data_IF_614281101847
#
_entry.id   IF_614281101847
#
_cell.length_a   1.000
_cell.length_b   1.000
_cell.length_c   1.000
_cell.angle_alpha   90.00
_cell.angle_beta   90.00
_cell.angle_gamma   90.00
#
_symmetry.space_group_name_H-M   'P 1'
#
loop_
_entity.id
_entity.type
_entity.pdbx_description
1 polymer ?
#
# COMPACT_ATOMS: atom_id res chain seq x y z
N UNK A 1 -41.27 9.23 -7.17
CA UNK A 1 -40.75 8.55 -6.86
C UNK A 1 -39.06 9.10 -7.74
N UNK A 2 -38.00 9.80 -7.11
CA UNK A 2 -36.97 10.24 -7.53
C UNK A 2 -36.35 9.26 -6.97
N UNK A 3 -35.71 8.03 -8.23
CA UNK A 3 -34.46 7.54 -8.05
C UNK A 3 -33.19 8.14 -7.69
N UNK A 4 -32.50 8.34 -6.37
CA UNK A 4 -31.48 9.09 -6.06
C UNK A 4 -30.39 8.89 -7.40
N UNK A 5 -30.15 9.13 -7.82
CA UNK A 5 -29.09 8.93 -9.33
C UNK A 5 -27.90 8.95 -8.23
N UNK A 6 -27.21 8.04 -8.59
CA UNK A 6 -25.83 7.61 -7.56
C UNK A 6 -24.91 8.69 -8.06
N UNK A 7 -24.02 9.27 -7.25
CA UNK A 7 -23.32 10.19 -7.38
C UNK A 7 -22.28 9.48 -8.83
N UNK A 8 -21.78 9.66 -9.88
CA UNK A 8 -21.28 9.54 -10.78
C UNK A 8 -19.12 9.50 -10.41
N UNK A 9 -18.56 8.49 -10.77
CA UNK A 9 -17.52 8.93 -10.69
C UNK A 9 -16.28 9.83 -10.58
N UNK A 10 -16.81 10.60 -11.97
CA UNK A 10 -16.72 11.60 -11.93
C UNK A 10 -16.61 13.10 -11.02
N UNK A 11 -18.17 12.97 -10.61
CA UNK A 11 -18.29 13.47 -9.09
C UNK A 11 -17.82 13.00 -7.78
N UNK A 12 -17.65 11.71 -7.83
CA UNK A 12 -16.78 11.95 -6.63
C UNK A 12 -15.36 12.14 -6.52
N UNK A 13 -14.92 12.01 -7.65
CA UNK A 13 -13.24 12.51 -8.02
C UNK A 13 -13.26 13.56 -7.94
N UNK A 14 -14.12 13.94 -8.42
CA UNK A 14 -14.19 16.13 -8.64
C UNK A 14 -13.91 16.70 -7.07
N UNK A 15 -14.55 16.14 -5.68
CA UNK A 15 -15.01 16.33 -5.05
C UNK A 15 -13.73 16.27 -4.33
N UNK A 16 -13.17 14.76 -4.51
CA UNK A 16 -11.66 14.81 -3.79
C UNK A 16 -10.75 15.08 -3.52
N UNK A 17 -10.96 15.35 -5.24
CA UNK A 17 -9.29 16.03 -5.89
C UNK A 17 -9.96 17.55 -5.99
N UNK A 18 -10.74 18.52 -5.70
CA UNK A 18 -10.83 19.89 -5.28
C UNK A 18 -9.71 20.97 -4.74
N UNK A 19 -9.10 21.46 -5.65
CA UNK A 19 -8.48 22.14 -5.52
C UNK A 19 -8.16 22.83 -4.22
N UNK A 20 -9.62 23.20 -3.60
CA UNK A 20 -10.18 24.13 -2.50
C UNK A 20 -10.21 23.36 -1.26
N UNK A 21 -10.00 22.08 -1.53
CA UNK A 21 -9.86 21.39 -0.30
C UNK A 21 -8.61 21.41 0.60
N UNK A 22 -9.05 21.58 1.95
CA UNK A 22 -7.76 22.30 3.04
C UNK A 22 -7.02 21.18 3.17
N UNK A 23 -7.74 19.69 3.38
CA UNK A 23 -6.99 18.40 3.83
C UNK A 23 -7.44 17.28 2.83
N UNK A 24 -7.08 16.34 2.31
CA UNK A 24 -7.67 15.09 2.20
C UNK A 24 -9.13 14.66 2.64
N UNK A 25 -9.70 14.62 1.47
CA UNK A 25 -11.24 14.25 2.04
C UNK A 25 -11.50 12.91 2.24
N UNK A 26 -11.12 12.03 2.98
CA UNK A 26 -11.71 10.24 2.89
C UNK A 26 -12.71 10.11 2.61
N UNK A 27 -13.54 10.39 2.96
CA UNK A 27 -14.95 10.28 2.82
C UNK A 27 -15.12 10.42 1.33
N UNK A 28 -14.88 11.31 0.30
CA UNK A 28 -14.96 11.23 -0.88
C UNK A 28 -14.15 10.26 -1.61
N UNK A 29 -12.82 10.46 -1.24
CA UNK A 29 -11.61 9.18 -1.76
C UNK A 29 -12.39 7.71 -1.41
N UNK A 30 -13.29 7.07 -0.53
CA UNK A 30 -13.56 6.03 0.00
C UNK A 30 -15.14 5.72 -1.37
N UNK A 31 -15.52 7.14 -1.14
CA UNK A 31 -16.69 6.96 -1.77
C UNK A 31 -16.37 6.91 -3.55
N UNK A 32 -15.15 7.06 -4.14
CA UNK A 32 -14.34 6.95 -5.10
C UNK A 32 -14.18 5.37 -5.26
N UNK A 33 -14.10 4.81 -4.63
CA UNK A 33 -13.00 3.53 -4.48
C UNK A 33 -14.39 2.65 -4.73
N UNK A 34 -15.60 2.77 -3.84
CA UNK A 34 -16.47 1.96 -3.51
C UNK A 34 -17.24 2.08 -4.78
N UNK A 35 -17.56 3.66 -5.59
CA UNK A 35 -18.32 3.52 -6.99
C UNK A 35 -17.33 2.33 -8.47
N UNK A 36 -16.16 2.59 -8.17
CA UNK A 36 -15.10 1.70 -8.59
C UNK A 36 -15.71 0.34 -9.05
N UNK A 37 -16.09 0.08 -7.53
CA UNK A 37 -16.27 -1.61 -7.20
C UNK A 37 -17.64 -2.13 -7.74
N UNK A 38 -18.69 -0.93 -7.47
CA UNK A 38 -20.14 -0.77 -7.79
C UNK A 38 -20.42 -1.38 -9.57
N UNK A 39 -19.27 -0.66 -10.08
CA UNK A 39 -19.68 -0.09 -11.70
C UNK A 39 -18.96 -1.69 -12.65
N UNK A 40 -19.51 -1.68 -13.52
CA UNK A 40 -18.68 -3.14 -14.22
C UNK A 40 -17.66 -2.73 -15.06
N UNK A 41 -17.90 -1.18 -15.31
CA UNK A 41 -16.48 0.15 -16.55
C UNK A 41 -16.11 0.21 -15.67
N UNK A 42 -16.17 0.61 -14.02
CA UNK A 42 -15.63 1.58 -13.30
C UNK A 42 -14.26 1.75 -13.39
N UNK A 43 -13.54 0.61 -13.39
CA UNK A 43 -11.77 0.43 -12.91
C UNK A 43 -11.53 1.29 -14.49
N UNK A 44 -12.00 1.01 -15.89
CA UNK A 44 -11.31 1.96 -17.13
C UNK A 44 -12.03 2.95 -17.20
N UNK A 45 -13.08 3.35 -16.48
CA UNK A 45 -13.73 4.56 -16.47
C UNK A 45 -12.73 5.84 -15.06
N UNK A 46 -12.26 5.43 -14.06
CA UNK A 46 -11.69 5.56 -12.98
C UNK A 46 -10.44 6.01 -13.38
N UNK A 47 -9.41 4.81 -14.08
CA UNK A 47 -8.28 5.37 -14.63
C UNK A 47 -7.99 6.26 -15.55
N UNK A 48 -9.00 6.72 -16.36
CA UNK A 48 -8.77 7.92 -17.54
C UNK A 48 -9.06 9.01 -16.61
N UNK A 49 -10.23 8.83 -15.47
CA UNK A 49 -10.40 10.30 -15.27
C UNK A 49 -9.09 10.47 -13.64
N UNK A 50 -8.29 9.85 -13.67
CA UNK A 50 -7.15 10.04 -12.37
C UNK A 50 -6.09 10.12 -13.14
N UNK A 51 -5.71 9.91 -14.54
CA UNK A 51 -4.53 10.17 -15.44
C UNK A 51 -4.66 11.81 -16.21
N UNK A 52 -6.31 12.20 -16.16
CA UNK A 52 -6.29 13.74 -16.24
C UNK A 52 -5.79 14.50 -15.13
N UNK A 53 -6.69 13.85 -13.98
CA UNK A 53 -6.62 14.63 -12.81
C UNK A 53 -4.92 14.95 -12.18
N UNK A 54 -3.85 13.48 -12.02
CA UNK A 54 -2.51 13.27 -11.72
C UNK A 54 -1.43 14.72 -12.71
N UNK A 55 -2.11 14.79 -14.19
CA UNK A 55 -1.62 15.61 -14.89
C UNK A 55 -1.62 17.19 -14.42
N UNK A 56 -2.99 17.30 -13.78
CA UNK A 56 -3.27 18.84 -13.25
C UNK A 56 -1.85 20.07 -12.71
N UNK A 57 -2.08 21.11 -13.83
CA UNK A 57 -1.07 22.18 -13.73
C UNK A 57 -1.04 22.26 -11.62
N UNK A 58 -2.15 22.09 -11.45
CA UNK A 58 -2.39 22.56 -10.04
C UNK A 58 -1.57 21.05 -8.86
N UNK A 59 -0.88 21.39 -8.14
CA UNK A 59 0.01 20.74 -7.59
C UNK A 59 -0.96 19.97 -6.55
N UNK A 60 -1.82 20.32 -6.06
CA UNK A 60 -3.23 20.37 -4.77
C UNK A 60 -3.61 19.40 -5.40
N UNK A 61 -4.35 19.30 -6.45
CA UNK A 61 -5.47 18.79 -7.10
C UNK A 61 -4.25 17.42 -7.65
N UNK A 62 -2.85 17.11 -8.41
CA UNK A 62 -2.44 16.12 -8.85
C UNK A 62 -2.16 15.09 -7.50
N UNK A 63 -1.60 15.81 -5.95
CA UNK A 63 -1.12 15.20 -5.10
C UNK A 63 -2.12 14.50 -4.52
N UNK A 64 -3.64 15.24 -4.54
CA UNK A 64 -4.60 14.57 -3.83
C UNK A 64 -5.22 13.50 -4.79
N UNK A 65 -5.19 13.80 -6.48
CA UNK A 65 -5.50 12.61 -7.14
C UNK A 65 -4.41 11.21 -7.01
N UNK A 66 -3.44 11.83 -6.90
CA UNK A 66 -2.40 10.38 -6.25
C UNK A 66 -2.67 9.63 -5.17
N UNK A 67 -3.01 10.78 -4.29
CA UNK A 67 -3.70 9.85 -2.58
C UNK A 67 -4.75 9.11 -3.07
N UNK A 68 -5.93 9.50 -4.08
CA UNK A 68 -7.37 8.73 -4.49
C UNK A 68 -6.52 7.30 -4.63
N UNK A 69 -5.64 7.63 -6.18
CA UNK A 69 -4.96 6.27 -6.42
C UNK A 69 -4.53 5.30 -5.87
N UNK A 70 -3.58 6.00 -5.10
CA UNK A 70 -2.89 5.12 -3.58
C UNK A 70 -4.57 4.36 -2.98
N UNK A 71 -5.21 5.06 -2.83
CA UNK A 71 -6.24 4.03 -1.89
C UNK A 71 -7.42 3.43 -2.98
N UNK A 72 -7.44 3.67 -4.06
CA UNK A 72 -7.58 2.68 -5.03
C UNK A 72 -7.04 1.70 -5.35
N UNK A 73 -5.69 1.54 -5.53
CA UNK A 73 -4.80 0.50 -5.27
C UNK A 73 -5.24 -0.49 -4.13
N UNK A 74 -5.71 0.05 -3.02
CA UNK A 74 -5.74 -0.88 -1.78
C UNK A 74 -6.67 -1.35 -1.14
N UNK A 75 -8.06 -0.17 -2.23
CA UNK A 75 -9.15 -1.14 -2.09
C UNK A 75 -9.97 -1.89 -2.98
N UNK A 76 -9.94 -1.12 -4.28
CA UNK A 76 -10.43 -2.23 -5.57
C UNK A 76 -9.98 -3.15 -6.34
N UNK A 77 -8.97 -3.79 -5.56
CA UNK A 77 -8.29 -5.32 -5.77
C UNK A 77 -8.04 -5.10 -7.54
N UNK A 78 -8.19 -6.31 -7.83
CA UNK A 78 -7.12 -7.30 -9.11
C UNK A 78 -8.35 -6.48 -10.51
N UNK A 79 -9.27 -6.24 -10.44
CA UNK A 79 -9.95 -5.56 -11.57
C UNK A 79 -9.06 -4.18 -12.10
N UNK A 80 -9.05 -3.32 -10.65
CA UNK A 80 -8.55 -1.91 -10.80
C UNK A 80 -7.05 -2.44 -11.39
N UNK A 81 -6.35 -2.83 -10.15
CA UNK A 81 -4.69 -3.37 -10.51
C UNK A 81 -4.64 -4.12 -11.97
N UNK A 82 -5.16 -4.53 -12.78
CA UNK A 82 -5.09 -4.67 -14.04
C UNK A 82 -5.32 -3.62 -15.18
N UNK A 83 -5.96 -2.18 -14.57
CA UNK A 83 -6.37 -1.22 -15.46
C UNK A 83 -4.84 -0.49 -15.20
N UNK A 84 -4.65 -0.39 -14.13
CA UNK A 84 -3.08 0.23 -13.77
C UNK A 84 -1.84 -0.05 -14.42
N UNK A 85 -2.00 -1.54 -14.44
CA UNK A 85 -0.49 -2.66 -15.19
C UNK A 85 -1.17 -2.60 -16.61
N UNK A 86 -1.79 -1.81 -17.52
CA UNK A 86 -1.47 -1.39 -18.56
C UNK A 86 -0.70 -0.14 -19.17
N UNK A 87 0.16 0.01 -19.84
CA UNK A 87 0.98 0.56 -20.77
C UNK A 87 0.05 1.85 -21.00
N UNK A 88 -1.35 1.87 -21.11
CA UNK A 88 -2.18 2.85 -21.37
C UNK A 88 -1.81 3.98 -20.21
N UNK A 89 -2.10 3.61 -18.97
CA UNK A 89 -2.24 4.06 -17.67
C UNK A 89 -0.75 4.64 -17.36
N UNK A 90 0.10 3.89 -17.44
CA UNK A 90 1.68 4.08 -17.14
C UNK A 90 2.36 4.57 -17.59
N UNK A 91 1.89 5.35 -19.06
CA UNK A 91 2.72 5.97 -20.26
C UNK A 91 1.77 7.53 -19.50
N UNK A 92 0.99 7.35 -18.88
CA UNK A 92 0.04 8.84 -18.49
C UNK A 92 1.08 9.23 -17.07
N UNK A 93 1.39 8.42 -16.29
CA UNK A 93 2.53 8.41 -15.01
C UNK A 93 3.66 8.92 -15.79
N UNK A 94 4.52 8.27 -16.81
CA UNK A 94 5.74 8.19 -17.21
C UNK A 94 5.74 9.66 -17.72
N UNK A 95 4.73 10.17 -18.51
CA UNK A 95 4.72 11.68 -19.00
C UNK A 95 4.36 12.82 -17.78
N UNK A 96 4.33 12.40 -16.69
CA UNK A 96 4.26 13.11 -15.41
C UNK A 96 5.63 13.56 -14.67
N UNK A 97 6.23 12.42 -14.89
CA UNK A 97 8.50 12.36 -14.01
C UNK A 97 8.99 12.52 -15.43
N UNK A 98 8.89 12.33 -16.63
CA UNK A 98 10.03 12.72 -17.91
C UNK A 98 9.95 13.97 -18.30
N UNK A 99 11.15 14.36 -18.18
CA UNK A 99 11.28 16.27 -18.87
C UNK A 99 10.81 16.15 -20.27
N UNK A 100 11.16 14.87 -20.99
CA UNK A 100 10.78 15.24 -22.07
C UNK A 100 9.54 15.63 -22.98
N UNK A 101 8.77 15.78 -21.36
CA UNK A 101 6.89 15.42 -21.46
C UNK A 101 6.56 17.01 -20.33
N UNK A 102 5.94 16.59 -19.45
CA UNK A 102 5.82 17.26 -18.26
C UNK A 102 6.68 17.41 -17.20
N UNK A 103 7.64 16.68 -16.87
CA UNK A 103 8.78 16.64 -16.02
C UNK A 103 9.15 17.88 -14.90
N UNK A 104 9.14 18.88 -16.51
CA UNK A 104 10.37 20.07 -16.25
C UNK A 104 8.96 21.23 -15.51
N UNK A 105 7.61 21.05 -15.72
CA UNK A 105 6.73 21.72 -15.14
C UNK A 105 5.66 21.35 -13.96
N UNK A 106 6.20 20.24 -13.66
CA UNK A 106 5.58 19.28 -12.54
C UNK A 106 6.26 19.55 -11.38
N UNK A 107 6.08 20.06 -10.17
CA UNK A 107 6.55 19.80 -8.79
C UNK A 107 7.21 19.09 -8.60
N UNK A 108 8.23 18.43 -7.68
CA UNK A 108 9.19 17.77 -7.10
C UNK A 108 8.22 16.82 -6.31
N UNK A 109 7.46 17.68 -5.63
CA UNK A 109 6.46 16.74 -4.57
C UNK A 109 5.44 15.66 -5.19
N UNK A 110 4.88 16.24 -6.19
CA UNK A 110 4.72 15.40 -7.30
C UNK A 110 4.94 13.93 -8.13
N UNK A 111 6.10 14.50 -8.70
CA UNK A 111 7.38 13.42 -9.22
C UNK A 111 7.60 12.39 -7.91
N UNK A 112 8.17 12.54 -6.91
CA UNK A 112 8.42 11.98 -5.68
C UNK A 112 7.02 11.01 -5.39
N UNK A 113 5.89 11.31 -5.50
CA UNK A 113 5.32 10.67 -5.26
C UNK A 113 4.72 9.37 -6.61
N UNK A 114 4.79 9.85 -7.65
CA UNK A 114 4.32 9.38 -8.31
C UNK A 114 5.82 7.68 -8.36
N UNK A 115 7.07 8.50 -8.61
CA UNK A 115 7.90 7.55 -8.38
C UNK A 115 7.83 6.28 -7.18
N UNK A 116 7.14 7.04 -5.98
CA UNK A 116 7.23 6.34 -4.92
C UNK A 116 6.09 5.22 -4.97
N UNK A 117 4.97 5.13 -5.90
CA UNK A 117 3.75 4.55 -6.03
C UNK A 117 4.31 3.41 -6.93
N UNK A 118 4.85 3.83 -8.03
CA UNK A 118 5.57 2.55 -9.06
C UNK A 118 6.43 1.79 -8.39
N UNK A 119 7.16 2.32 -7.42
CA UNK A 119 8.20 1.67 -6.62
C UNK A 119 7.30 0.70 -5.70
N UNK A 120 6.67 1.09 -4.96
CA UNK A 120 5.75 0.64 -4.05
C UNK A 120 5.40 -0.86 -5.09
N UNK A 121 4.26 -0.31 -6.14
CA UNK A 121 3.55 -1.73 -6.94
C UNK A 121 4.81 -2.32 -7.25
N UNK A 122 5.92 -2.52 -7.88
CA UNK A 122 6.97 -3.09 -8.27
C UNK A 122 7.03 -4.30 -6.97
N UNK A 123 6.97 -4.11 -6.30
CA UNK A 123 7.04 -4.52 -4.90
C UNK A 123 5.85 -5.67 -4.37
N UNK A 124 4.81 -5.16 -4.31
CA UNK A 124 3.43 -5.72 -4.07
C UNK A 124 2.32 -6.07 -4.97
N UNK A 125 3.24 -5.87 -6.17
CA UNK A 125 2.35 -6.75 -7.79
C UNK A 125 3.39 -7.39 -8.49
N UNK A 126 4.19 -8.43 -7.98
CA UNK A 126 4.98 -8.77 -8.60
C UNK A 126 4.57 -9.58 -10.03
N UNK A 127 3.75 -10.05 -10.03
CA UNK A 127 3.20 -10.33 -11.44
C UNK A 127 2.72 -9.12 -12.54
N UNK A 128 2.45 -8.15 -12.04
CA UNK A 128 2.60 -6.84 -12.87
C UNK A 128 3.56 -6.50 -14.02
N UNK A 129 4.41 -7.26 -14.69
CA UNK A 129 5.39 -6.98 -15.46
C UNK A 129 5.66 -5.80 -15.71
N UNK A 130 4.85 -5.46 -16.72
CA UNK A 130 4.97 -3.61 -17.14
C UNK A 130 4.97 -2.96 -16.22
N UNK A 131 4.45 -3.14 -14.95
CA UNK A 131 5.01 -1.77 -14.16
C UNK A 131 6.27 -1.89 -13.50
N UNK A 132 6.47 -3.23 -13.35
CA UNK A 132 8.41 -2.81 -13.27
C UNK A 132 9.43 -2.81 -14.54
N UNK A 133 8.46 -2.96 -15.71
CA UNK A 133 9.24 -2.36 -16.72
C UNK A 133 9.35 -1.00 -17.13
N UNK A 134 8.48 0.00 -16.68
CA UNK A 134 7.95 1.25 -16.79
C UNK A 134 8.98 1.89 -15.88
N UNK A 135 9.08 1.06 -14.30
CA UNK A 135 10.26 1.78 -13.01
C UNK A 135 11.56 1.62 -13.91
N UNK A 136 11.97 0.07 -14.09
CA UNK A 136 13.19 0.40 -14.75
C UNK A 136 13.61 1.03 -15.72
N UNK A 137 12.30 0.89 -16.65
CA UNK A 137 12.86 2.31 -17.82
C UNK A 137 13.34 3.47 -17.44
N UNK A 138 12.56 4.32 -16.48
CA UNK A 138 12.49 5.38 -15.68
C UNK A 138 14.36 5.71 -15.38
N UNK A 139 14.49 4.34 -14.04
CA UNK A 139 15.85 4.61 -13.70
C UNK A 139 16.92 3.80 -15.06
N UNK A 140 16.68 3.73 -15.73
CA UNK A 140 17.71 3.73 -17.14
C UNK A 140 17.92 4.86 -17.88
N UNK A 141 17.22 5.39 -17.69
CA UNK A 141 16.89 7.23 -18.27
C UNK A 141 17.43 8.15 -17.44
N UNK A 142 17.92 7.98 -16.39
CA UNK A 142 18.03 8.69 -15.22
C UNK A 142 17.26 9.79 -14.30
N UNK A 143 15.91 9.40 -14.67
CA UNK A 143 14.89 10.11 -13.92
C UNK A 143 14.32 9.64 -12.90
N UNK A 144 14.90 8.13 -12.28
CA UNK A 144 15.33 7.85 -11.16
C UNK A 144 16.16 7.46 -10.73
N UNK A 145 17.09 8.07 -9.51
CA UNK A 145 18.42 7.65 -9.23
C UNK A 145 18.43 7.05 -8.38
N UNK A 146 17.69 6.72 -7.17
CA UNK A 146 17.69 5.70 -6.63
C UNK A 146 16.44 5.17 -6.15
N UNK A 147 15.98 3.59 -5.43
CA UNK A 147 15.08 3.08 -4.98
C UNK A 147 14.54 4.63 -3.96
N UNK A 148 13.35 4.65 -3.76
CA UNK A 148 12.83 5.71 -2.58
C UNK A 148 12.47 4.63 -1.30
N UNK A 149 12.64 4.85 -0.48
CA UNK A 149 12.50 4.12 1.02
C UNK A 149 10.52 4.45 1.15
N UNK A 150 10.15 3.66 1.01
CA UNK A 150 8.51 3.25 1.47
C UNK A 150 8.41 2.63 2.94
N UNK A 151 7.49 3.45 3.97
CA UNK A 151 7.43 3.00 5.17
C UNK A 151 6.29 1.79 4.71
N UNK A 152 6.71 0.68 5.19
CA UNK A 152 5.63 -0.79 5.38
C UNK A 152 4.10 -0.35 5.29
N UNK A 153 3.28 0.50 6.04
CA UNK A 153 2.62 1.06 5.92
C UNK A 153 1.81 1.55 4.90
N UNK A 154 2.80 1.83 3.51
CA UNK A 154 2.80 2.57 2.30
C UNK A 154 2.19 1.44 1.65
N UNK A 155 3.23 0.23 1.78
CA UNK A 155 2.64 -0.71 0.53
C UNK A 155 1.04 -1.54 0.72
N UNK A 156 1.26 -1.75 -0.74
CA UNK A 156 -0.07 -2.78 -0.75
C UNK A 156 0.04 -4.28 -0.44
N UNK A 157 0.94 -4.52 0.69
CA UNK A 157 1.43 -5.65 0.99
C UNK A 157 0.06 -5.46 2.78
N UNK A 158 -0.49 -6.59 2.94
CA UNK A 158 -1.18 -6.78 3.91
C UNK A 158 0.42 -6.60 5.35
N UNK A 159 0.14 -5.80 6.20
CA UNK A 159 0.73 -5.98 7.20
C UNK A 159 0.88 -7.29 7.42
N UNK A 160 1.76 -8.07 8.70
CA UNK A 160 1.53 -9.23 8.85
C UNK A 160 0.56 -8.81 10.15
N UNK A 161 0.10 -9.65 10.71
CA UNK A 161 -0.53 -9.17 11.58
C UNK A 161 -0.33 -8.89 12.71
N UNK A 162 -0.31 -7.65 13.95
CA UNK A 162 0.87 -7.57 14.83
C UNK A 162 0.65 -8.88 15.77
N UNK A 163 1.91 -9.25 15.72
CA UNK A 163 2.39 -10.47 16.68
C UNK A 163 1.55 -10.44 17.52
N UNK A 164 0.90 -10.96 18.55
CA UNK A 164 0.29 -10.83 19.76
C UNK A 164 1.42 -10.60 21.00
N UNK A 165 1.34 -8.72 21.40
CA UNK A 165 2.37 -8.69 22.19
C UNK A 165 2.51 -9.55 23.20
N UNK A 166 3.53 -11.00 23.47
CA UNK A 166 3.65 -11.75 24.43
C UNK A 166 4.41 -10.62 25.38
N UNK A 167 3.64 -10.75 26.91
CA UNK A 167 4.41 -10.00 27.63
C UNK A 167 5.80 -10.73 28.32
N UNK A 168 5.93 -12.33 27.98
CA UNK A 168 6.73 -13.36 28.19
C UNK A 168 7.95 -13.00 27.15
N UNK A 169 8.12 -12.26 26.42
CA UNK A 169 9.24 -12.10 25.44
C UNK A 169 10.01 -10.67 25.47
N UNK A 170 8.98 -9.60 26.45
CA UNK A 170 9.67 -8.59 26.91
C UNK A 170 10.40 -9.01 28.33
N UNK A 171 10.97 -10.26 29.05
CA UNK A 171 11.13 -10.33 30.01
C UNK A 171 12.87 -10.60 29.42
N UNK A 172 13.28 -9.54 29.27
CA UNK A 172 14.63 -9.56 28.51
C UNK A 172 15.72 -10.73 28.91
N UNK A 173 15.75 -10.90 30.83
CA UNK A 173 16.47 -11.92 31.69
C UNK A 173 16.20 -13.23 30.89
N UNK A 174 14.86 -13.50 30.69
CA UNK A 174 14.53 -14.89 30.32
C UNK A 174 15.34 -15.17 29.15
N UNK A 175 14.77 -14.27 28.17
CA UNK A 175 15.45 -14.46 26.72
C UNK A 175 16.83 -14.40 26.59
N UNK A 176 17.41 -13.58 27.68
CA UNK A 176 19.04 -13.76 27.50
C UNK A 176 19.61 -15.35 28.13
N UNK A 177 18.52 -15.83 29.02
CA UNK A 177 18.99 -17.22 29.97
C UNK A 177 19.01 -18.42 28.69
N UNK A 178 17.68 -18.17 28.04
CA UNK A 178 17.28 -19.22 26.93
C UNK A 178 18.47 -19.24 26.06
N UNK A 179 18.88 -17.66 25.64
CA UNK A 179 19.85 -17.67 24.56
C UNK A 179 21.33 -18.31 24.88
N UNK A 180 21.57 -18.28 26.12
CA UNK A 180 22.99 -19.26 26.79
C UNK A 180 22.58 -20.21 26.64
N UNK A 181 21.37 -20.80 27.22
CA UNK A 181 21.25 -22.61 27.35
C UNK A 181 21.26 -23.00 26.23
N UNK A 182 20.85 -22.40 25.18
CA UNK A 182 20.68 -22.97 23.59
C UNK A 182 21.77 -22.91 23.20
N UNK A 183 22.92 -22.14 23.27
CA UNK A 183 24.57 -22.43 22.94
C UNK A 183 25.46 -23.16 23.64
N UNK A 184 24.76 -23.38 24.51
CA UNK A 184 25.95 -24.50 25.59
C UNK A 184 25.70 -25.88 24.80
N UNK A 185 26.66 -26.40 24.95
CA UNK A 185 26.93 -27.84 24.68
C UNK A 185 26.83 -29.14 25.48
N UNK A 186 26.77 -28.51 27.03
CA UNK A 186 26.32 -29.08 28.28
C UNK A 186 24.90 -30.27 28.03
N UNK A 187 24.57 -31.25 28.11
CA UNK A 187 23.54 -31.49 28.28
C UNK A 187 22.34 -31.22 29.14
N UNK A 188 23.17 -30.55 29.91
CA UNK A 188 21.69 -30.07 31.40
C UNK A 188 21.56 -28.61 30.73
N UNK A 189 22.13 -28.18 30.23
CA UNK A 189 21.84 -26.54 30.09
C UNK A 189 20.36 -26.73 28.76
N UNK A 190 21.17 -28.10 28.21
CA UNK A 190 20.06 -28.24 27.19
C UNK A 190 18.22 -28.89 27.86
N UNK A 191 18.65 -29.21 29.09
CA UNK A 191 17.56 -29.78 29.77
C UNK A 191 17.21 -28.61 29.93
N UNK A 192 17.44 -27.75 30.37
CA UNK A 192 16.96 -26.17 31.45
C UNK A 192 16.23 -25.49 30.48
N UNK A 193 17.15 -25.49 29.18
CA UNK A 193 16.20 -24.70 28.13
C UNK A 193 14.69 -25.25 27.61
N UNK A 194 14.74 -26.80 27.29
CA UNK A 194 13.74 -27.43 27.45
C UNK A 194 12.89 -27.18 28.17
N UNK A 195 13.11 -27.39 30.08
CA UNK A 195 11.94 -26.91 30.66
C UNK A 195 11.60 -24.95 30.92
N UNK A 196 12.46 -24.67 30.95
CA UNK A 196 11.95 -23.05 30.53
C UNK A 196 11.03 -23.35 29.28
N UNK A 197 11.53 -23.66 28.14
CA UNK A 197 9.93 -23.46 26.70
C UNK A 197 8.73 -23.87 26.94
N UNK A 198 8.96 -25.11 27.96
CA UNK A 198 7.85 -26.30 27.91
C UNK A 198 6.84 -25.09 29.11
N UNK A 199 7.61 -23.98 29.95
CA UNK A 199 7.14 -23.39 31.38
C UNK A 199 6.20 -22.42 30.24
N UNK A 200 7.19 -21.69 29.59
CA UNK A 200 6.18 -20.54 28.44
C UNK A 200 5.49 -20.70 27.55
N UNK A 201 5.63 -22.10 27.19
CA UNK A 201 4.25 -22.66 26.21
C UNK A 201 2.99 -23.35 27.36
N UNK A 202 3.41 -23.84 28.37
CA UNK A 202 2.00 -23.89 29.44
C UNK A 202 0.88 -22.75 29.82
N UNK A 203 1.77 -21.53 29.86
CA UNK A 203 1.59 -20.42 30.30
C UNK A 203 0.76 -19.79 29.33
N UNK A 204 0.95 -19.96 27.93
CA UNK A 204 0.31 -19.79 26.59
C UNK A 204 -0.81 -20.31 26.27
N UNK A 205 -1.38 -21.52 27.31
CA UNK A 205 -1.88 -22.31 27.47
C UNK A 205 -3.51 -22.34 27.74
N UNK A 206 -3.80 -20.80 28.42
CA UNK A 206 -4.86 -20.68 29.63
C UNK A 206 -5.58 -19.33 28.50
N UNK A 207 -6.16 -18.77 29.26
CA UNK A 207 -7.96 -19.24 28.83
C UNK A 207 -8.66 -18.57 27.50
N UNK A 208 -7.69 -19.32 26.48
CA UNK A 208 -8.30 -18.96 24.69
C UNK A 208 -8.57 -19.67 23.72
N UNK A 209 -8.27 -21.59 24.52
CA UNK A 209 -8.86 -22.34 24.01
C UNK A 209 -10.41 -22.53 23.72
N UNK A 210 -11.22 -21.73 23.77
CA UNK A 210 -12.94 -21.98 23.96
C UNK A 210 -13.28 -21.38 22.78
N UNK A 211 -12.33 -20.46 21.97
CA UNK A 211 -13.15 -19.13 20.80
C UNK A 211 -13.19 -19.88 19.52
N UNK A 212 -11.99 -20.72 19.22
CA UNK A 212 -11.67 -21.42 17.93
C UNK A 212 -12.54 -22.89 17.50
N UNK A 213 -13.51 -22.84 18.18
CA UNK A 213 -14.74 -23.78 17.59
C UNK A 213 -16.36 -23.18 17.59
N UNK A 214 -16.52 -22.21 16.58
CA UNK A 214 -18.02 -21.86 15.75
C UNK A 214 -17.42 -20.69 15.10
N UNK A 215 -17.16 -21.09 13.84
CA UNK A 215 -17.80 -20.26 13.08
C UNK A 215 -16.97 -21.19 11.43
#
# INVERSE_FOLDING_TARGET
MAEAEGESLESWLNKATNPSNRQEDWEYIIGFCDQINKELEGPQIAVRLLAHKIQSPQEWEAVQALTVLEACMKNCGRRFHNEVGKFRFLNELIKVVSPKYLGDRVSEKVKTKVIELLYSWTLALPEESKIKDAYHMLKRQGIVQSDPLIPVDRTLIPSPPPRPKNPVFDDEEKSKLLAKLLKSKNPDDLQEANKLIKSMVKEVSGPWALGWRSR
#
